data_IF_063066444187
#
_entry.id   IF_063066444187
#
_cell.length_a   1.000
_cell.length_b   1.000
_cell.length_c   1.000
_cell.angle_alpha   90.00
_cell.angle_beta   90.00
_cell.angle_gamma   90.00
#
_symmetry.space_group_name_H-M   'P 1'
#
loop_
_entity.id
_entity.type
_entity.pdbx_description
1 polymer ?
#
# COMPACT_ATOMS: atom_id res chain seq x y z
N UNK A 1 0.45 -9.60 15.59
CA UNK A 1 -1.17 -10.17 15.71
C UNK A 1 -1.33 -11.54 14.88
N UNK A 2 -2.14 -12.60 15.35
CA UNK A 2 -2.58 -13.45 14.51
C UNK A 2 -3.09 -13.21 13.64
N UNK A 3 -2.32 -13.73 12.27
CA UNK A 3 -3.72 -13.69 10.59
C UNK A 3 -3.97 -14.73 9.88
N UNK A 4 -5.00 -14.77 9.51
CA UNK A 4 -5.51 -16.17 8.88
C UNK A 4 -5.62 -15.28 7.18
N UNK A 5 -5.42 -16.46 6.90
CA UNK A 5 -5.32 -16.72 5.35
C UNK A 5 -6.21 -17.55 4.57
N UNK A 6 -7.38 -17.77 4.06
CA UNK A 6 -8.17 -18.80 3.51
C UNK A 6 -8.35 -18.14 1.92
N UNK A 7 -7.66 -19.15 1.31
CA UNK A 7 -7.56 -19.34 -0.68
C UNK A 7 -9.46 -20.06 -0.93
N UNK A 8 -9.23 -20.88 0.06
CA UNK A 8 -10.89 -21.06 -0.92
C UNK A 8 -12.42 -20.12 -0.64
N UNK A 9 -12.40 -19.63 0.94
CA UNK A 9 -13.04 -18.86 0.86
C UNK A 9 -12.42 -17.31 0.20
N UNK A 10 -11.30 -17.14 0.26
CA UNK A 10 -11.06 -15.70 -0.54
C UNK A 10 -10.58 -14.63 0.13
N UNK A 11 -10.30 -15.10 1.54
CA UNK A 11 -10.16 -13.81 2.86
C UNK A 11 -8.69 -13.96 2.96
N UNK A 12 -8.33 -12.72 3.54
CA UNK A 12 -7.28 -12.70 4.30
C UNK A 12 -7.56 -11.81 5.80
N UNK A 13 -7.44 -12.23 6.74
CA UNK A 13 -8.02 -11.58 7.71
C UNK A 13 -7.22 -11.09 9.31
N UNK A 14 -7.27 -10.15 9.24
CA UNK A 14 -6.51 -9.99 11.15
C UNK A 14 -7.10 -10.42 11.97
N UNK A 15 -6.95 -11.00 12.91
CA UNK A 15 -7.41 -11.88 14.11
C UNK A 15 -7.33 -10.92 15.42
N UNK A 16 -7.64 -9.75 15.42
CA UNK A 16 -7.74 -8.75 16.29
C UNK A 16 -9.25 -7.97 16.55
N UNK A 17 -9.34 -7.62 17.44
CA UNK A 17 -10.62 -7.31 17.87
C UNK A 17 -10.74 -5.61 17.60
N UNK A 18 -12.34 -5.27 16.89
CA UNK A 18 -12.08 -4.59 16.14
C UNK A 18 -11.73 -3.06 17.00
N UNK A 19 -12.27 -2.81 18.34
CA UNK A 19 -11.61 -1.87 18.93
C UNK A 19 -10.23 -1.82 19.44
N UNK A 20 -9.42 -2.71 19.08
CA UNK A 20 -8.14 -2.89 19.31
C UNK A 20 -7.57 -2.51 18.42
N UNK A 21 -8.10 -2.95 17.12
CA UNK A 21 -7.68 -2.14 16.05
C UNK A 21 -7.58 -0.82 15.71
N UNK A 22 -8.90 -0.34 16.08
CA UNK A 22 -9.03 1.30 15.32
C UNK A 22 -8.06 1.97 16.41
N UNK A 23 -7.97 1.43 17.93
CA UNK A 23 -6.93 1.94 18.59
C UNK A 23 -5.42 2.38 17.96
N UNK A 24 -5.11 1.81 17.18
CA UNK A 24 -3.65 1.86 16.39
C UNK A 24 -3.56 2.99 16.27
N UNK A 25 -2.18 3.75 16.39
CA UNK A 25 -1.96 4.81 15.79
C UNK A 25 -1.22 3.86 14.26
N UNK A 26 -1.63 4.29 12.64
CA UNK A 26 -0.58 3.83 11.73
C UNK A 26 1.02 4.30 11.66
N UNK A 27 1.95 2.84 11.02
CA UNK A 27 3.22 3.48 11.17
C UNK A 27 3.19 4.52 10.16
N UNK A 28 4.22 5.86 10.24
CA UNK A 28 4.53 6.40 9.46
C UNK A 28 5.37 5.75 8.25
N UNK A 29 5.00 6.74 6.92
CA UNK A 29 5.81 5.81 5.91
C UNK A 29 6.75 6.54 5.60
N UNK A 30 7.95 5.28 5.71
CA UNK A 30 9.75 5.82 5.67
C UNK A 30 9.79 7.06 4.29
N UNK A 31 10.84 7.61 4.70
CA UNK A 31 11.34 8.35 3.92
C UNK A 31 12.24 8.07 2.66
N UNK A 32 12.01 8.70 1.60
CA UNK A 32 12.38 8.07 0.27
C UNK A 32 14.04 7.99 0.66
N UNK A 33 14.39 6.89 -0.08
CA UNK A 33 16.54 6.97 -0.03
C UNK A 33 16.72 7.19 -0.95
N UNK A 34 17.23 8.41 -0.94
CA UNK A 34 18.00 8.59 -2.35
C UNK A 34 19.23 7.74 -2.45
N UNK A 35 20.27 8.16 -3.91
CA UNK A 35 20.94 7.38 -4.41
C UNK A 35 20.64 6.43 -5.68
N UNK A 36 21.69 5.76 -6.22
CA UNK A 36 21.10 4.46 -7.20
C UNK A 36 19.94 4.96 -8.18
N UNK A 37 20.22 5.90 -8.71
CA UNK A 37 19.32 6.49 -9.43
C UNK A 37 17.78 6.05 -9.59
N UNK A 38 17.22 6.20 -7.86
CA UNK A 38 15.90 6.03 -7.57
C UNK A 38 15.38 7.18 -8.15
N UNK A 39 16.07 8.33 -8.29
CA UNK A 39 15.51 9.79 -8.47
C UNK A 39 14.65 9.88 -10.08
N UNK A 40 15.48 9.24 -10.70
CA UNK A 40 14.90 8.78 -12.05
C UNK A 40 13.55 8.49 -12.24
N UNK A 41 12.86 7.30 -11.05
CA UNK A 41 11.57 6.85 -10.96
C UNK A 41 10.77 8.00 -9.56
N UNK A 42 11.10 8.79 -9.21
CA UNK A 42 10.39 10.10 -8.54
C UNK A 42 9.27 10.29 -8.82
N UNK A 43 8.71 10.56 -9.78
CA UNK A 43 7.48 10.55 -10.31
C UNK A 43 6.61 9.72 -9.88
N UNK A 44 7.08 8.28 -10.50
CA UNK A 44 6.06 7.28 -10.93
C UNK A 44 5.87 6.64 -8.97
N UNK A 45 6.89 7.11 -8.42
CA UNK A 45 6.61 6.29 -7.14
C UNK A 45 5.66 7.52 -6.43
N UNK A 46 5.60 8.95 -7.00
CA UNK A 46 4.50 9.74 -6.54
C UNK A 46 3.25 10.11 -6.69
N UNK A 47 2.82 9.29 -8.28
CA UNK A 47 1.79 9.52 -8.75
C UNK A 47 1.09 7.81 -9.22
N UNK A 48 1.77 6.79 -8.61
CA UNK A 48 1.34 5.78 -8.89
C UNK A 48 0.08 5.60 -7.83
N UNK A 49 -0.97 5.12 -8.35
CA UNK A 49 -1.88 4.62 -7.49
C UNK A 49 -2.05 3.10 -7.14
N UNK A 50 -3.41 2.99 -6.64
CA UNK A 50 -3.30 1.46 -5.96
C UNK A 50 -3.10 0.23 -6.73
N UNK A 51 -2.85 -1.03 -6.24
CA UNK A 51 -2.42 -1.48 -7.25
C UNK A 51 -3.42 -2.73 -7.71
N UNK A 52 -5.00 -2.61 -7.50
CA UNK A 52 -5.95 -3.02 -7.63
C UNK A 52 -6.64 -2.10 -8.83
N UNK A 53 -6.38 -0.68 -9.25
CA UNK A 53 -6.36 -0.25 -10.43
C UNK A 53 -4.99 -0.39 -11.46
N UNK A 54 -4.17 -1.14 -10.64
CA UNK A 54 -2.82 -1.11 -11.70
C UNK A 54 -1.95 -0.06 -11.59
N UNK A 55 -1.65 0.20 -10.25
CA UNK A 55 -0.63 1.19 -10.25
C UNK A 55 0.06 1.70 -11.38
N UNK A 56 -0.89 2.27 -12.04
CA UNK A 56 0.02 3.28 -13.15
C UNK A 56 0.18 4.71 -13.11
N UNK A 57 0.85 5.19 -12.93
CA UNK A 57 1.42 6.38 -12.51
C UNK A 57 0.91 7.35 -13.79
N UNK A 58 0.92 6.84 -14.96
CA UNK A 58 0.90 7.42 -16.22
C UNK A 58 -0.74 7.67 -16.35
N UNK A 59 -1.50 6.76 -15.95
CA UNK A 59 -2.89 6.72 -16.20
C UNK A 59 -4.01 7.01 -14.81
N UNK A 60 -3.30 7.25 -13.81
CA UNK A 60 -3.31 7.82 -12.29
C UNK A 60 -3.16 9.58 -12.98
N UNK A 61 -1.85 9.97 -13.17
CA UNK A 61 -2.18 11.25 -13.54
C UNK A 61 -3.13 11.44 -14.71
N UNK A 62 -2.95 10.95 -15.78
CA UNK A 62 -4.38 11.32 -16.86
C UNK A 62 -5.83 11.33 -16.06
N UNK A 63 -6.10 10.58 -15.22
CA UNK A 63 -6.92 10.78 -14.55
C UNK A 63 -8.05 9.58 -15.05
N UNK A 64 -7.56 8.31 -15.38
CA UNK A 64 -7.99 7.63 -15.90
C UNK A 64 -7.68 5.98 -14.84
#
# INVERSE_FOLDING_TARGET
DVVRLDAEAGVLHALVDDAEWDARKPAPTPEMADGTGRELFRMMNQRADEAEKGASAMLAAAGL
#
